data_IF_415141458253
#
_entry.id   IF_415141458253
#
_cell.length_a   1.000
_cell.length_b   1.000
_cell.length_c   1.000
_cell.angle_alpha   90.00
_cell.angle_beta   90.00
_cell.angle_gamma   90.00
#
_symmetry.space_group_name_H-M   'P 1'
#
loop_
_entity.id
_entity.type
_entity.pdbx_description
1 polymer ?
#
# COMPACT_ATOMS: atom_id res chain seq x y z
N UNK A 1 12.54 -20.46 0.06
CA UNK A 1 13.42 -20.16 -1.06
C UNK A 1 15.04 -21.13 -0.59
N UNK A 2 15.88 -21.58 -0.95
CA UNK A 2 16.94 -21.82 -0.30
C UNK A 2 17.68 -20.67 0.21
N UNK A 3 18.93 -20.99 1.17
CA UNK A 3 19.29 -19.78 1.80
C UNK A 3 18.63 -18.45 2.17
N UNK A 4 17.32 -18.92 2.30
CA UNK A 4 16.42 -17.48 3.20
C UNK A 4 16.39 -16.22 2.26
N UNK A 5 17.28 -16.00 0.87
CA UNK A 5 16.87 -15.35 0.07
C UNK A 5 15.66 -14.99 -0.46
N UNK A 6 15.74 -13.43 -0.80
CA UNK A 6 14.45 -12.78 -1.68
C UNK A 6 14.34 -13.97 -2.90
N UNK A 7 13.35 -14.77 -3.45
CA UNK A 7 13.35 -15.23 -4.95
C UNK A 7 13.66 -13.95 -5.80
N UNK A 8 14.04 -14.32 -7.09
CA UNK A 8 14.30 -13.46 -8.39
C UNK A 8 12.48 -14.05 -9.13
N UNK A 9 12.04 -13.00 -9.76
CA UNK A 9 10.70 -12.85 -10.50
C UNK A 9 10.81 -14.32 -11.02
N UNK A 10 11.58 -14.38 -12.19
CA UNK A 10 11.76 -15.62 -12.71
C UNK A 10 11.73 -16.95 -12.06
N UNK A 11 12.49 -17.19 -10.39
CA UNK A 11 12.31 -18.10 -9.83
C UNK A 11 10.51 -18.53 -8.99
N UNK A 12 10.05 -17.38 -9.48
CA UNK A 12 8.74 -17.21 -8.70
C UNK A 12 7.80 -17.65 -9.85
N UNK A 13 7.60 -17.28 -11.24
CA UNK A 13 7.08 -17.61 -11.93
C UNK A 13 6.77 -19.52 -12.27
N UNK A 14 8.40 -19.64 -12.72
CA UNK A 14 8.89 -21.26 -12.06
C UNK A 14 8.14 -22.14 -11.17
N UNK A 15 8.20 -21.55 -10.33
CA UNK A 15 7.46 -22.30 -8.94
C UNK A 15 5.99 -22.99 -9.05
N UNK A 16 5.77 -24.15 -9.25
CA UNK A 16 4.66 -24.61 -8.83
C UNK A 16 3.43 -24.05 -8.10
N UNK A 17 2.23 -23.79 -7.93
CA UNK A 17 1.21 -23.47 -7.76
C UNK A 17 1.51 -23.81 -6.29
N UNK A 18 0.94 -25.44 -6.42
CA UNK A 18 0.51 -26.07 -5.05
C UNK A 18 1.86 -25.58 -4.18
N UNK A 19 3.54 -25.38 -4.71
CA UNK A 19 4.14 -25.15 -3.65
C UNK A 19 4.16 -23.75 -2.95
N UNK A 20 3.71 -22.71 -4.13
CA UNK A 20 3.34 -21.98 -3.07
C UNK A 20 2.36 -21.65 -2.13
N UNK A 21 1.05 -23.00 -2.45
CA UNK A 21 0.28 -22.84 -1.89
C UNK A 21 0.28 -23.18 -0.64
N UNK A 22 1.71 -24.55 -0.20
CA UNK A 22 1.92 -25.19 0.38
C UNK A 22 2.78 -24.46 1.82
N UNK A 23 3.49 -23.16 0.93
CA UNK A 23 3.65 -22.44 1.99
C UNK A 23 3.13 -21.27 2.49
N UNK A 24 1.27 -21.49 2.54
CA UNK A 24 0.87 -20.72 3.22
C UNK A 24 0.00 -19.62 2.23
N UNK A 25 -0.07 -19.66 1.25
CA UNK A 25 -0.36 -18.53 0.02
C UNK A 25 -1.97 -18.90 -0.28
N UNK A 26 -3.10 -18.00 0.20
CA UNK A 26 -3.71 -18.34 -0.69
C UNK A 26 -4.06 -18.47 -2.18
N UNK A 27 -4.93 -19.20 -3.13
CA UNK A 27 -5.12 -18.82 -4.41
C UNK A 27 -4.99 -17.11 -5.13
N UNK A 28 -5.66 -16.61 -4.09
CA UNK A 28 -5.49 -15.59 -5.02
C UNK A 28 -4.43 -14.47 -4.71
N UNK A 29 -3.63 -14.81 -3.27
CA UNK A 29 -2.16 -14.62 -3.20
C UNK A 29 -1.10 -15.11 -4.26
N UNK A 30 -1.34 -16.27 -4.74
CA UNK A 30 -0.30 -16.80 -5.49
C UNK A 30 -0.54 -16.48 -6.50
N UNK A 31 -1.72 -16.18 -7.33
CA UNK A 31 -2.22 -15.20 -8.54
C UNK A 31 -1.24 -13.65 -8.31
N UNK A 32 -1.31 -13.23 -7.70
CA UNK A 32 -0.97 -11.54 -7.03
C UNK A 32 0.64 -11.84 -7.43
N UNK A 33 1.36 -12.86 -6.27
CA UNK A 33 2.72 -13.05 -6.24
C UNK A 33 3.42 -13.43 -7.66
N UNK A 34 2.86 -14.20 -8.47
CA UNK A 34 3.25 -14.27 -10.13
C UNK A 34 2.63 -13.24 -10.89
N UNK A 35 1.57 -12.64 -10.79
CA UNK A 35 1.41 -11.62 -11.58
C UNK A 35 2.59 -10.74 -11.43
N UNK A 36 2.87 -10.29 -10.07
CA UNK A 36 4.03 -8.66 -9.86
C UNK A 36 5.14 -9.49 -10.35
N UNK A 37 5.53 -10.75 -10.68
CA UNK A 37 6.91 -11.36 -10.61
C UNK A 37 6.67 -10.97 -12.49
N UNK A 38 5.30 -11.30 -13.22
CA UNK A 38 5.59 -11.21 -14.20
C UNK A 38 5.63 -9.84 -14.51
N UNK A 39 4.69 -9.14 -14.32
CA UNK A 39 5.12 -7.56 -14.15
C UNK A 39 6.78 -6.93 -13.78
N UNK A 40 7.39 -7.38 -13.46
CA UNK A 40 8.65 -7.06 -13.27
C UNK A 40 9.21 -7.09 -14.13
N UNK A 41 9.22 -8.36 -14.64
CA UNK A 41 9.98 -8.84 -15.61
C UNK A 41 10.08 -8.35 -17.14
N UNK A 42 8.31 -7.71 -17.07
CA UNK A 42 7.72 -6.33 -18.19
C UNK A 42 7.90 -5.58 -17.76
N UNK A 43 9.01 -5.11 -16.93
CA UNK A 43 9.34 -3.55 -16.62
C UNK A 43 8.18 -2.70 -16.29
N UNK A 44 6.99 -3.14 -15.70
CA UNK A 44 5.99 -1.94 -15.67
C UNK A 44 5.88 -2.19 -14.03
N UNK A 45 6.42 -3.43 -12.71
CA UNK A 45 6.92 -3.13 -11.87
C UNK A 45 8.36 -2.40 -11.98
N UNK A 46 8.58 -1.43 -11.48
CA UNK A 46 9.83 -0.40 -11.46
C UNK A 46 10.79 -1.05 -10.51
N UNK A 47 12.34 -0.70 -11.00
CA UNK A 47 12.93 -1.11 -9.59
C UNK A 47 13.02 0.00 -8.28
N UNK A 48 13.74 -0.93 -7.55
CA UNK A 48 14.00 0.08 -6.30
C UNK A 48 15.09 1.32 -6.70
N UNK A 49 15.46 1.45 -7.26
CA UNK A 49 16.20 2.71 -8.18
C UNK A 49 15.30 3.51 -8.88
N UNK A 50 14.39 2.82 -9.44
CA UNK A 50 13.80 3.83 -10.59
C UNK A 50 12.44 4.16 -9.55
N UNK A 51 11.84 3.62 -8.53
CA UNK A 51 10.57 3.93 -7.94
C UNK A 51 10.89 5.35 -7.24
N UNK A 52 12.06 5.22 -6.64
CA UNK A 52 12.12 6.77 -5.89
C UNK A 52 12.38 7.49 -6.58
N UNK A 53 12.27 7.93 -7.89
CA UNK A 53 12.32 9.22 -8.90
C UNK A 53 11.59 9.31 -9.37
N UNK A 54 10.03 8.29 -9.48
CA UNK A 54 8.73 8.57 -9.96
C UNK A 54 7.65 9.05 -9.02
N UNK A 55 6.95 9.91 -9.32
CA UNK A 55 6.07 10.50 -9.37
C UNK A 55 5.07 9.58 -8.10
N UNK A 56 4.57 9.87 -7.04
CA UNK A 56 3.03 9.10 -6.56
C UNK A 56 1.99 8.45 -7.32
N UNK A 57 1.87 9.50 -8.29
CA UNK A 57 0.54 9.08 -9.33
C UNK A 57 1.31 8.28 -10.27
N UNK A 58 2.75 8.15 -11.07
CA UNK A 58 3.02 7.10 -11.61
C UNK A 58 3.34 6.20 -11.06
N UNK A 59 3.42 6.01 -9.89
CA UNK A 59 3.43 5.04 -9.25
C UNK A 59 2.22 4.00 -8.44
N UNK A 60 1.35 4.94 -8.39
CA UNK A 60 0.12 4.21 -8.39
C UNK A 60 -0.46 3.74 -9.55
N UNK A 61 -0.78 4.20 -10.85
CA UNK A 61 -1.10 3.99 -11.72
C UNK A 61 -0.57 3.10 -12.19
N UNK A 62 0.87 2.88 -12.19
CA UNK A 62 1.77 1.48 -12.25
C UNK A 62 1.14 0.21 -11.95
N UNK A 63 1.05 0.18 -10.17
CA UNK A 63 1.31 -0.82 -9.90
C UNK A 63 0.02 -0.82 -9.35
N UNK A 64 -1.30 -0.51 -9.80
CA UNK A 64 -2.73 -0.46 -9.64
C UNK A 64 -2.95 -1.68 -10.62
N UNK A 65 -2.25 -1.64 -11.55
CA UNK A 65 -2.24 -2.93 -12.77
C UNK A 65 -2.20 -3.77 -12.33
N UNK A 66 -1.22 -4.53 -11.13
CA UNK A 66 -1.36 -5.73 -10.23
C UNK A 66 -1.97 -5.73 -9.85
N UNK A 67 -2.56 -7.62 -10.62
CA UNK A 67 -3.42 -8.08 -9.62
C UNK A 67 -3.73 -8.25 -8.28
N UNK A 68 -4.28 -7.74 -7.55
CA UNK A 68 -4.15 -7.98 -6.19
C UNK A 68 -3.87 -6.32 -5.20
N UNK A 69 -2.92 -5.30 -6.05
CA UNK A 69 -2.65 -4.55 -5.66
C UNK A 69 -3.59 -3.14 -6.09
N UNK A 70 -4.23 -2.75 -5.02
CA UNK A 70 -5.09 -1.69 -4.97
C UNK A 70 -4.18 -0.06 -4.06
N UNK A 71 -5.38 0.81 -4.80
CA UNK A 71 -4.70 1.95 -4.19
C UNK A 71 -4.02 1.89 -2.95
N UNK A 72 -4.90 1.87 -2.00
CA UNK A 72 -4.19 1.71 -0.45
C UNK A 72 -2.97 0.91 0.06
N UNK A 73 -3.11 -0.34 -0.83
CA UNK A 73 -1.61 -0.97 -1.04
C UNK A 73 -0.28 -0.54 -1.18
N UNK A 74 -0.44 0.49 -2.48
CA UNK A 74 0.16 1.41 -2.60
C UNK A 74 0.53 2.90 -2.02
N UNK A 75 -0.04 3.19 -1.31
CA UNK A 75 -0.64 4.16 -0.20
C UNK A 75 0.56 3.71 0.76
N UNK A 76 0.15 2.65 1.09
CA UNK A 76 1.17 1.84 2.44
C UNK A 76 2.82 1.83 1.76
N UNK A 77 3.11 1.70 0.29
CA UNK A 77 4.20 1.25 0.27
C UNK A 77 4.81 2.92 -0.11
N UNK A 78 4.10 3.95 -0.21
CA UNK A 78 4.65 5.09 -0.53
C UNK A 78 5.19 6.37 0.73
N UNK A 79 4.33 5.60 1.73
CA UNK A 79 4.93 5.86 3.60
C UNK A 79 5.49 5.36 3.78
N UNK A 80 5.68 3.80 4.25
CA UNK A 80 6.40 3.09 4.90
C UNK A 80 7.75 2.54 4.05
N UNK A 81 7.39 2.50 2.69
CA UNK A 81 8.61 2.14 2.27
C UNK A 81 9.43 3.18 1.53
N UNK A 82 8.77 4.47 0.52
CA UNK A 82 9.59 5.24 -0.04
C UNK A 82 9.97 6.57 1.10
N UNK A 83 8.85 6.53 2.10
CA UNK A 83 8.92 7.62 2.58
C UNK A 83 8.51 8.87 2.54
N UNK A 84 7.20 8.88 1.67
CA UNK A 84 6.76 10.03 1.18
C UNK A 84 5.55 10.66 1.81
N UNK A 85 6.02 12.30 2.09
CA UNK A 85 5.68 12.95 3.57
C UNK A 85 3.86 13.11 3.19
N UNK A 86 3.48 13.26 2.19
CA UNK A 86 2.21 13.79 1.47
C UNK A 86 1.42 13.00 1.12
N UNK A 87 0.95 11.64 1.99
CA UNK A 87 0.14 11.04 1.63
C UNK A 87 -1.17 10.46 2.41
N UNK A 88 -2.59 10.68 2.41
CA UNK A 88 -3.20 10.50 2.60
C UNK A 88 -4.46 9.46 2.14
N UNK A 89 -4.36 8.41 2.72
CA UNK A 89 -5.20 7.36 2.82
C UNK A 89 -6.62 7.46 3.21
N UNK A 90 -7.29 7.93 2.20
CA UNK A 90 -8.90 8.46 2.67
C UNK A 90 -9.54 7.51 2.59
N UNK A 91 -9.10 6.42 2.05
CA UNK A 91 -10.07 5.21 2.16
C UNK A 91 -9.89 3.74 3.36
N UNK A 92 -8.79 4.28 3.82
CA UNK A 92 -8.18 3.43 5.22
C UNK A 92 -9.52 3.39 6.39
N UNK A 93 -9.70 2.07 6.64
CA UNK A 93 -10.56 2.50 7.57
C UNK A 93 -10.33 2.75 9.06
N UNK A 94 -8.69 2.74 8.95
CA UNK A 94 -8.41 3.47 10.29
C UNK A 94 -8.34 4.53 10.15
N UNK A 95 -7.60 5.05 9.67
CA UNK A 95 -7.19 6.33 9.54
C UNK A 95 -8.75 7.36 9.54
N UNK A 96 -9.56 6.76 9.01
CA UNK A 96 -10.72 7.05 9.04
C UNK A 96 -11.54 7.24 10.27
N UNK A 97 -11.94 6.04 11.09
CA UNK A 97 -11.99 5.97 12.76
C UNK A 97 -11.16 7.31 13.56
N UNK A 98 -9.98 6.85 13.17
CA UNK A 98 -8.87 8.20 13.99
C UNK A 98 -9.40 9.57 13.37
N UNK A 99 -9.70 9.83 12.73
CA UNK A 99 -10.44 10.85 12.45
C UNK A 99 -11.42 11.05 12.93
N UNK A 100 -12.25 10.39 13.03
CA UNK A 100 -13.83 10.41 13.64
C UNK A 100 -13.82 10.78 15.18
N UNK A 101 -12.48 10.12 15.57
CA UNK A 101 -12.58 9.97 17.06
C UNK A 101 -11.69 11.54 17.40
N UNK A 102 -10.76 11.94 16.86
CA UNK A 102 -10.31 13.34 16.96
C UNK A 102 -11.05 14.47 17.07
N UNK A 103 -11.88 14.25 16.09
CA UNK A 103 -12.96 15.70 16.19
C UNK A 103 -14.23 15.11 16.35
N UNK A 104 -14.27 14.15 16.91
CA UNK A 104 -15.98 13.83 18.06
C UNK A 104 -16.98 13.73 16.92
N UNK A 105 -16.74 13.22 15.81
CA UNK A 105 -17.82 12.89 14.58
C UNK A 105 -18.33 11.47 15.33
N UNK A 106 -19.65 11.98 15.19
CA UNK A 106 -20.52 10.57 15.21
C UNK A 106 -21.36 9.72 14.46
N UNK A 107 -20.20 10.09 13.01
CA UNK A 107 -20.22 9.19 11.63
C UNK A 107 -18.50 9.18 11.50
N UNK A 108 -18.26 8.23 10.78
CA UNK A 108 -17.18 8.13 9.55
C UNK A 108 -17.36 9.36 8.42
N UNK A 109 -16.27 9.76 8.11
CA UNK A 109 -16.04 10.89 7.62
C UNK A 109 -16.09 10.00 6.07
N UNK A 110 -16.86 10.66 4.94
CA UNK A 110 -16.18 9.57 3.44
C UNK A 110 -14.96 10.24 2.78
N UNK A 111 -14.74 9.29 1.90
CA UNK A 111 -13.18 9.88 1.42
C UNK A 111 -13.14 11.34 0.74
N UNK A 112 -14.40 11.79 0.75
CA UNK A 112 -14.06 13.08 -0.13
C UNK A 112 -14.36 14.19 1.41
N UNK A 113 -15.04 13.90 2.48
CA UNK A 113 -14.70 14.97 3.19
C UNK A 113 -13.36 14.62 4.08
N UNK A 114 -13.08 13.77 4.25
CA UNK A 114 -11.49 13.52 4.29
C UNK A 114 -10.38 14.10 3.79
N UNK A 115 -10.59 13.74 2.75
CA UNK A 115 -9.63 14.55 1.51
C UNK A 115 -9.80 16.20 1.44
N UNK A 116 -10.83 17.03 1.95
CA UNK A 116 -11.08 17.99 1.69
C UNK A 116 -10.22 18.85 3.15
N UNK A 117 -10.61 18.01 4.24
CA UNK A 117 -9.92 18.40 4.90
C UNK A 117 -8.62 18.21 5.60
N UNK A 118 -8.03 17.04 4.87
CA UNK A 118 -6.65 16.89 4.83
C UNK A 118 -5.61 17.64 4.32
N UNK A 119 -6.19 18.46 3.13
CA UNK A 119 -5.61 19.90 2.36
C UNK A 119 -4.86 21.25 3.52
N UNK A 120 -5.35 21.01 5.18
CA UNK A 120 -4.45 21.59 5.73
C UNK A 120 -3.56 20.95 6.38
N UNK A 121 -2.93 19.50 6.18
CA UNK A 121 -1.79 19.22 6.72
C UNK A 121 -0.77 19.15 5.85
N UNK A 122 -1.19 19.44 4.06
CA UNK A 122 -0.06 19.81 3.12
C UNK A 122 1.24 20.21 4.31
N UNK A 123 2.59 20.06 3.80
CA UNK A 123 2.81 18.73 2.87
C UNK A 123 2.93 17.60 3.98
N UNK A 124 2.14 17.38 4.98
CA UNK A 124 2.65 16.67 5.67
C UNK A 124 1.72 15.14 6.36
N UNK A 125 0.65 15.13 5.19
CA UNK A 125 -0.60 14.38 5.46
C UNK A 125 -0.19 13.20 5.93
N UNK A 126 0.67 12.08 5.62
CA UNK A 126 1.44 10.96 5.92
C UNK A 126 1.61 10.91 7.28
N UNK A 127 2.04 11.52 8.10
CA UNK A 127 2.23 12.23 9.53
C UNK A 127 1.13 12.12 9.88
N UNK A 128 0.41 12.88 9.76
CA UNK A 128 -1.38 13.33 9.88
C UNK A 128 -2.26 12.03 9.94
N UNK A 129 -1.89 11.24 9.13
CA UNK A 129 -2.36 9.64 9.31
C UNK A 129 -2.04 8.77 10.16
N UNK A 130 -0.97 9.07 10.11
CA UNK A 130 0.31 8.37 11.81
C UNK A 130 -0.72 8.48 12.54
N UNK A 131 -0.75 10.11 13.22
CA UNK A 131 -1.53 10.07 14.08
C UNK A 131 -2.48 9.67 14.39
N UNK A 132 -3.60 9.21 13.39
CA UNK A 132 -4.95 8.84 13.36
C UNK A 132 -5.21 7.97 13.58
N UNK A 133 -3.97 6.78 13.15
CA UNK A 133 -4.23 5.57 13.60
C UNK A 133 -3.63 5.44 15.01
N UNK A 134 -2.77 6.60 15.64
CA UNK A 134 -2.65 6.12 16.86
C UNK A 134 -2.91 6.75 17.99
N UNK A 135 -4.53 7.70 17.36
CA UNK A 135 -5.19 7.82 18.22
C UNK A 135 -6.44 6.98 18.41
N UNK A 136 -6.11 5.36 17.95
CA UNK A 136 -7.57 4.68 18.14
C UNK A 136 -6.56 3.69 18.96
N UNK A 137 -5.03 4.06 19.79
CA UNK A 137 -4.80 3.05 20.63
C UNK A 137 -4.41 3.64 21.94
N UNK A 138 -4.97 5.07 22.02
CA UNK A 138 -5.32 5.85 23.08
C UNK A 138 -6.42 5.74 24.04
N UNK A 139 -6.24 5.47 25.37
CA UNK A 139 -7.53 5.25 26.07
C UNK A 139 -8.62 6.24 25.76
N UNK A 140 -9.60 5.95 26.07
CA UNK A 140 -10.99 6.83 26.21
C UNK A 140 -11.24 7.61 27.08
#
# INVERSE_FOLDING_TARGET
YPRRRFPKPEEVLATPDEQLRGAGLSRAKTASVKDIAAKTLAGVVPTSRAIKKMSDAEILERLTTVRGVGPWTVEMLLMFTLGRADVLPVTDYGVRCGFARVYGLAALPTPKELLAHGERWRPYRSVASWYLWRALELPV
#
